data_IF_601288975841
#
_entry.id   IF_601288975841
#
_cell.length_a   1.000
_cell.length_b   1.000
_cell.length_c   1.000
_cell.angle_alpha   90.00
_cell.angle_beta   90.00
_cell.angle_gamma   90.00
#
_symmetry.space_group_name_H-M   'P 1'
#
loop_
_entity.id
_entity.type
_entity.pdbx_description
1 polymer ?
#
# COMPACT_ATOMS: atom_id res chain seq x y z
N UNK A 1 50.08 -10.51 -25.30
CA UNK A 1 48.47 -10.47 -26.18
C UNK A 1 47.48 -11.08 -25.34
N UNK A 2 46.75 -10.76 -24.27
CA UNK A 2 45.97 -11.16 -23.48
C UNK A 2 44.37 -11.02 -23.84
N UNK A 3 43.57 -11.42 -24.44
CA UNK A 3 42.81 -11.07 -24.84
C UNK A 3 41.74 -10.69 -24.05
N UNK A 4 41.43 -9.96 -23.42
CA UNK A 4 39.87 -9.42 -21.99
C UNK A 4 38.95 -9.79 -23.19
N UNK A 5 38.19 -11.05 -22.19
CA UNK A 5 37.09 -11.65 -22.68
C UNK A 5 36.19 -10.89 -22.58
N UNK A 6 35.38 -10.04 -23.80
CA UNK A 6 34.25 -9.27 -23.33
C UNK A 6 33.48 -9.71 -23.25
N UNK A 7 32.49 -9.90 -21.84
CA UNK A 7 31.45 -10.49 -21.41
C UNK A 7 30.50 -9.52 -21.50
N UNK A 8 29.34 -9.17 -22.66
CA UNK A 8 28.49 -8.55 -22.56
C UNK A 8 27.91 -8.29 -21.60
N UNK A 9 27.56 -7.36 -20.69
CA UNK A 9 26.82 -6.99 -19.30
C UNK A 9 25.75 -6.72 -19.74
N UNK A 10 24.82 -7.50 -20.12
CA UNK A 10 23.31 -7.81 -19.91
C UNK A 10 22.45 -7.03 -18.87
N UNK A 11 22.28 -5.86 -18.39
CA UNK A 11 21.63 -5.12 -18.11
C UNK A 11 19.64 -5.40 -17.54
N UNK A 12 19.79 -6.46 -17.79
CA UNK A 12 18.34 -7.38 -17.09
C UNK A 12 17.98 -6.53 -16.08
N UNK A 13 16.49 -6.24 -15.58
CA UNK A 13 16.64 -5.89 -14.31
C UNK A 13 16.42 -7.28 -13.46
N UNK A 14 16.83 -7.08 -12.59
CA UNK A 14 16.69 -8.28 -11.58
C UNK A 14 15.33 -8.60 -10.90
N UNK A 15 14.58 -9.93 -11.64
CA UNK A 15 13.23 -9.70 -10.92
C UNK A 15 13.42 -10.36 -9.42
N UNK A 16 12.87 -10.02 -8.17
CA UNK A 16 12.49 -10.93 -7.30
C UNK A 16 11.35 -10.91 -7.20
N UNK A 17 11.08 -12.45 -7.39
CA UNK A 17 9.79 -13.18 -7.59
C UNK A 17 9.06 -13.15 -6.04
N UNK A 18 7.80 -12.69 -6.04
CA UNK A 18 7.04 -12.63 -4.45
C UNK A 18 6.24 -14.47 -4.37
N UNK A 19 6.15 -14.97 -2.99
CA UNK A 19 5.73 -16.40 -2.92
C UNK A 19 4.31 -16.13 -4.14
N UNK A 20 4.35 -17.43 -4.30
CA UNK A 20 3.26 -18.35 -4.80
C UNK A 20 1.88 -17.87 -4.00
N UNK A 21 1.81 -17.61 -2.47
CA UNK A 21 0.54 -16.88 -1.36
C UNK A 21 0.12 -15.46 -2.08
N UNK A 22 1.09 -14.48 -2.88
CA UNK A 22 1.08 -13.39 -2.91
C UNK A 22 0.04 -13.31 -4.35
N UNK A 23 0.47 -13.93 -5.16
CA UNK A 23 -0.01 -14.35 -6.68
C UNK A 23 -1.69 -14.65 -6.73
N UNK A 24 -2.07 -15.75 -5.35
CA UNK A 24 -3.33 -16.29 -5.11
C UNK A 24 -4.60 -15.11 -4.51
N UNK A 25 -3.62 -14.38 -3.87
CA UNK A 25 -4.78 -12.96 -2.81
C UNK A 25 -5.54 -12.56 -4.38
N UNK A 26 -7.22 -12.92 -4.11
CA UNK A 26 -7.94 -11.87 -4.39
C UNK A 26 -8.06 -10.24 -4.73
N UNK A 27 -8.13 -9.83 -5.64
CA UNK A 27 -8.16 -7.97 -5.31
C UNK A 27 -8.80 -7.54 -4.45
N UNK A 28 -7.96 -6.77 -4.14
CA UNK A 28 -8.66 -6.36 -2.48
C UNK A 28 -9.78 -4.72 -3.01
N UNK A 29 -11.10 -5.09 -2.73
CA UNK A 29 -12.39 -4.68 -3.21
C UNK A 29 -12.11 -3.09 -2.65
N UNK A 30 -11.95 -3.28 -1.28
CA UNK A 30 -11.98 -2.25 -0.33
C UNK A 30 -10.42 -1.05 -1.07
N UNK A 31 -9.67 -1.31 -1.60
CA UNK A 31 -8.95 -0.39 -2.01
C UNK A 31 -9.13 0.21 -3.95
N UNK A 32 -10.02 -0.44 -4.77
CA UNK A 32 -10.73 0.05 -5.33
C UNK A 32 -12.23 1.17 -5.26
N UNK A 33 -12.74 0.69 -3.79
CA UNK A 33 -14.05 1.40 -3.26
C UNK A 33 -13.31 2.59 -2.65
N UNK A 34 -12.38 2.47 -1.92
CA UNK A 34 -11.30 3.80 -1.47
C UNK A 34 -10.89 4.76 -2.53
N UNK A 35 -10.00 4.49 -3.40
CA UNK A 35 -9.96 4.98 -4.69
C UNK A 35 -10.71 5.77 -5.33
N UNK A 36 -11.68 5.13 -5.89
CA UNK A 36 -13.01 5.98 -6.16
C UNK A 36 -13.67 7.13 -5.16
N UNK A 37 -13.89 6.89 -4.01
CA UNK A 37 -14.33 7.16 -3.29
C UNK A 37 -13.50 8.86 -2.90
N UNK A 38 -12.57 8.27 -3.01
CA UNK A 38 -11.13 9.77 -3.01
C UNK A 38 -11.43 10.62 -4.01
N UNK A 39 -11.39 9.82 -5.06
CA UNK A 39 -11.70 10.49 -6.52
C UNK A 39 -12.92 11.75 -6.93
N UNK A 40 -13.81 11.19 -5.90
CA UNK A 40 -15.27 11.82 -5.78
C UNK A 40 -15.15 13.10 -5.13
N UNK A 41 -14.48 13.01 -3.97
CA UNK A 41 -14.26 14.04 -2.98
C UNK A 41 -13.26 15.02 -3.76
N UNK A 42 -12.32 14.61 -3.72
CA UNK A 42 -11.62 15.54 -4.75
C UNK A 42 -12.23 16.38 -6.07
N UNK A 43 -13.20 15.89 -6.37
CA UNK A 43 -13.85 16.19 -7.61
C UNK A 43 -15.12 17.06 -6.81
N UNK A 44 -15.00 17.44 -5.72
CA UNK A 44 -16.13 18.14 -5.21
C UNK A 44 -17.67 17.60 -4.69
N UNK A 45 -17.59 16.20 -4.98
CA UNK A 45 -18.48 15.25 -4.03
C UNK A 45 -18.78 15.10 -2.82
N UNK A 46 -20.11 15.26 -2.77
CA UNK A 46 -19.93 14.73 -0.76
C UNK A 46 -20.29 13.30 -0.75
N UNK A 47 -19.67 12.50 -0.17
CA UNK A 47 -19.85 11.13 -0.36
C UNK A 47 -19.93 10.82 1.34
N UNK A 48 -20.98 10.17 1.71
CA UNK A 48 -21.18 9.31 2.57
C UNK A 48 -20.69 7.92 2.55
N UNK A 49 -19.74 8.03 3.44
CA UNK A 49 -18.71 6.32 3.52
C UNK A 49 -19.63 5.62 5.05
N UNK A 50 -19.99 4.86 4.82
CA UNK A 50 -21.00 4.31 5.56
C UNK A 50 -20.42 2.35 5.51
N UNK A 51 -19.31 2.40 4.84
CA UNK A 51 -18.58 1.06 4.92
C UNK A 51 -17.57 0.43 5.76
N UNK A 52 -16.88 1.86 6.41
CA UNK A 52 -15.01 0.58 6.76
C UNK A 52 -15.69 0.60 8.52
N UNK A 53 -16.40 1.23 8.46
CA UNK A 53 -16.63 0.97 10.58
C UNK A 53 -15.09 2.17 11.15
N UNK A 54 -15.01 2.81 10.37
CA UNK A 54 -13.54 3.89 11.18
C UNK A 54 -14.30 4.42 12.34
N UNK A 55 -14.00 4.52 13.40
CA UNK A 55 -14.16 4.97 14.75
C UNK A 55 -14.11 6.56 14.52
N UNK A 56 -14.95 7.73 14.59
CA UNK A 56 -14.30 9.09 14.57
C UNK A 56 -13.71 9.48 15.99
N UNK A 57 -14.37 8.93 17.21
CA UNK A 57 -13.51 9.34 18.45
C UNK A 57 -12.08 8.95 18.24
N UNK A 58 -11.44 9.97 18.93
CA UNK A 58 -9.85 9.45 19.58
C UNK A 58 -9.78 8.46 20.28
N UNK A 59 -9.24 7.68 20.39
CA UNK A 59 -8.43 6.83 21.53
C UNK A 59 -8.78 7.38 23.11
N UNK A 60 -9.13 6.64 23.70
CA UNK A 60 -9.24 6.90 25.39
C UNK A 60 -7.76 7.39 25.63
N UNK A 61 -8.11 8.96 26.48
CA UNK A 61 -7.02 9.73 26.97
C UNK A 61 -5.51 9.37 27.65
N UNK A 62 -5.99 7.90 27.96
CA UNK A 62 -4.86 7.16 29.38
C UNK A 62 -4.58 6.08 28.51
N UNK A 63 -4.82 5.52 27.21
CA UNK A 63 -4.48 5.06 26.25
C UNK A 63 -3.12 5.81 25.84
N UNK A 64 -3.70 7.18 25.06
CA UNK A 64 -2.75 8.37 24.51
C UNK A 64 -1.14 9.14 25.52
N UNK A 65 -1.89 8.95 26.97
CA UNK A 65 -0.89 9.36 27.89
C UNK A 65 0.31 8.16 28.15
N UNK A 66 -0.11 6.72 27.98
CA UNK A 66 0.72 6.09 28.47
C UNK A 66 1.33 5.71 27.35
N UNK A 67 1.51 6.04 25.75
CA UNK A 67 2.33 6.12 24.92
C UNK A 67 3.27 6.59 25.26
N UNK A 68 3.53 7.94 25.90
CA UNK A 68 4.15 9.20 25.77
C UNK A 68 4.88 8.64 26.75
N UNK A 69 4.55 7.80 27.67
CA UNK A 69 5.62 7.31 28.68
C UNK A 69 7.21 7.21 28.18
N UNK A 70 7.83 7.94 28.52
CA UNK A 70 9.47 7.63 28.25
C UNK A 70 10.28 6.15 28.95
#
# INVERSE_FOLDING_TARGET
MRSETDVPFEDKPFKVPVSDRVNRLPPYLFGKINKLKYEKRVAGIDVIDLGMRNPTDPPDPNVIEKMNET
#
